data_IF_340685161347
#
_entry.id   IF_340685161347
#
_cell.length_a   1.000
_cell.length_b   1.000
_cell.length_c   1.000
_cell.angle_alpha   90.00
_cell.angle_beta   90.00
_cell.angle_gamma   90.00
#
_symmetry.space_group_name_H-M   'P 1'
#
loop_
_entity.id
_entity.type
_entity.pdbx_description
1 polymer ?
#
# COMPACT_ATOMS: atom_id res chain seq x y z
N UNK A 1 26.29 -16.24 12.00
CA UNK A 1 26.03 -15.83 13.57
C UNK A 1 25.72 -14.17 13.74
N UNK A 2 25.58 -14.01 13.05
CA UNK A 2 24.84 -12.19 13.13
C UNK A 2 23.36 -12.08 12.82
N UNK A 3 22.62 -13.29 12.63
CA UNK A 3 21.23 -12.81 12.19
C UNK A 3 20.66 -12.97 13.28
N UNK A 4 21.19 -13.71 14.68
CA UNK A 4 19.90 -13.55 15.75
C UNK A 4 20.03 -12.44 16.83
N UNK A 5 20.96 -11.72 16.82
CA UNK A 5 20.82 -10.32 17.38
C UNK A 5 19.61 -9.48 16.85
N UNK A 6 19.54 -9.47 15.67
CA UNK A 6 18.54 -8.62 15.11
C UNK A 6 17.34 -9.28 15.04
N UNK A 7 17.19 -10.52 15.47
CA UNK A 7 15.49 -10.75 15.50
C UNK A 7 15.06 -10.46 17.41
N UNK A 8 16.32 -10.45 17.61
CA UNK A 8 15.56 -10.61 19.26
C UNK A 8 15.14 -8.61 19.50
N UNK A 9 15.40 -7.64 18.62
CA UNK A 9 15.55 -6.23 18.78
C UNK A 9 13.52 -6.16 18.01
N UNK A 10 13.43 -7.25 17.10
CA UNK A 10 12.09 -6.63 16.18
C UNK A 10 11.58 -7.70 16.75
N UNK A 11 11.43 -8.48 18.42
CA UNK A 11 11.01 -9.26 18.91
C UNK A 11 10.01 -8.64 20.02
N UNK A 12 10.60 -7.52 20.84
CA UNK A 12 10.36 -6.62 21.83
C UNK A 12 9.22 -6.35 21.49
N UNK A 13 8.09 -6.65 22.08
CA UNK A 13 6.58 -6.15 22.57
C UNK A 13 6.51 -4.64 21.81
N UNK A 14 7.26 -3.82 22.65
CA UNK A 14 7.43 -2.22 22.82
C UNK A 14 7.64 -1.78 21.00
N UNK A 15 8.53 -2.61 20.94
CA UNK A 15 9.39 -2.39 19.22
C UNK A 15 8.01 -2.48 17.95
N UNK A 16 7.48 -3.80 18.38
CA UNK A 16 6.67 -4.13 17.39
C UNK A 16 5.34 -3.04 17.69
N UNK A 17 5.38 -2.65 18.64
CA UNK A 17 3.79 -1.95 19.18
C UNK A 17 3.90 -0.52 18.17
N UNK A 18 5.22 -0.04 18.82
CA UNK A 18 5.79 0.82 17.65
C UNK A 18 5.73 1.05 16.59
N UNK A 19 6.12 -0.22 15.67
CA UNK A 19 5.88 -0.14 14.10
C UNK A 19 4.62 -0.10 13.57
N UNK A 20 3.84 -1.27 14.61
CA UNK A 20 2.67 -1.42 13.87
C UNK A 20 2.05 -0.12 14.42
N UNK A 21 2.17 1.08 15.09
CA UNK A 21 1.28 2.34 15.34
C UNK A 21 1.76 3.00 14.02
N UNK A 22 3.09 2.54 14.07
CA UNK A 22 3.51 3.62 12.53
C UNK A 22 2.48 3.59 10.95
N UNK A 23 2.40 2.28 10.83
CA UNK A 23 2.13 1.31 9.99
C UNK A 23 0.53 1.61 9.93
N UNK A 24 -0.34 1.54 11.42
CA UNK A 24 -1.56 2.43 10.94
C UNK A 24 -1.62 3.37 10.99
N UNK A 25 -1.23 4.74 11.38
CA UNK A 25 -0.75 6.22 11.05
C UNK A 25 -0.74 6.04 9.25
N UNK A 26 0.16 5.39 8.81
CA UNK A 26 0.26 5.54 7.55
C UNK A 26 -0.68 5.11 6.36
N UNK A 27 -0.95 3.91 6.89
CA UNK A 27 -2.08 3.19 6.36
C UNK A 27 -3.64 4.20 6.19
N UNK A 28 -4.05 4.80 7.58
CA UNK A 28 -5.26 5.68 7.67
C UNK A 28 -5.22 6.78 7.47
N UNK A 29 -3.90 7.73 6.77
CA UNK A 29 -3.58 8.54 5.75
C UNK A 29 -3.52 8.34 4.33
N UNK A 30 -4.01 7.20 4.56
CA UNK A 30 -4.01 6.48 2.82
C UNK A 30 -5.21 7.62 2.17
N UNK A 31 -6.29 7.55 2.79
CA UNK A 31 -7.65 7.83 2.47
C UNK A 31 -7.54 9.54 2.35
N UNK A 32 -7.20 10.68 3.24
CA UNK A 32 -7.17 11.96 3.19
C UNK A 32 -6.35 11.97 2.67
N UNK A 33 -4.99 11.56 1.77
CA UNK A 33 -3.90 11.56 0.65
C UNK A 33 -4.79 11.79 -0.54
N UNK A 34 -5.47 10.21 -0.70
CA UNK A 34 -6.15 10.36 -2.12
C UNK A 34 -7.03 11.51 -1.77
N UNK A 35 -7.92 11.52 -1.37
CA UNK A 35 -8.64 13.06 -1.24
C UNK A 35 -8.62 14.18 -1.49
N UNK A 36 -7.27 14.47 -1.03
CA UNK A 36 -6.38 15.52 -1.39
C UNK A 36 -6.17 15.74 -2.70
N UNK A 37 -4.72 14.70 -2.82
CA UNK A 37 -5.09 14.51 -4.30
C UNK A 37 -5.83 14.88 -5.39
N UNK A 38 -7.19 14.43 -5.34
CA UNK A 38 -8.05 14.36 -6.30
C UNK A 38 -8.45 16.15 -6.40
N UNK A 39 -8.46 16.79 -5.16
CA UNK A 39 -9.00 18.00 -5.42
C UNK A 39 -7.89 18.83 -5.68
N UNK A 40 -6.41 18.18 -5.83
CA UNK A 40 -5.38 19.52 -6.47
C UNK A 40 -5.49 18.73 -7.78
N UNK A 41 -5.87 17.75 -8.60
CA UNK A 41 -5.59 17.30 -9.73
C UNK A 41 -6.78 17.72 -10.57
N UNK A 42 -7.84 18.19 -9.79
CA UNK A 42 -9.58 18.30 -10.18
C UNK A 42 -9.77 17.16 -10.76
N UNK A 43 -9.28 16.29 -10.10
CA UNK A 43 -10.15 14.97 -10.56
C UNK A 43 -11.32 14.79 -9.88
N UNK A 44 -12.54 14.53 -10.76
CA UNK A 44 -13.84 14.65 -10.60
C UNK A 44 -14.49 12.80 -10.40
N UNK A 45 -15.00 12.70 -9.29
CA UNK A 45 -15.45 11.63 -8.73
C UNK A 45 -16.15 10.67 -10.08
N UNK A 46 -16.79 11.50 -11.09
CA UNK A 46 -17.32 10.58 -12.57
C UNK A 46 -16.35 10.06 -13.30
N UNK A 47 -14.95 10.81 -13.23
CA UNK A 47 -13.99 10.61 -13.68
C UNK A 47 -12.96 9.45 -13.25
N UNK A 48 -13.32 7.95 -13.81
CA UNK A 48 -12.81 6.82 -13.74
C UNK A 48 -11.08 6.81 -14.19
N UNK A 49 -11.27 7.16 -15.56
CA UNK A 49 -9.87 7.39 -16.25
C UNK A 49 -8.72 8.13 -15.23
N UNK A 50 -9.05 8.95 -14.99
CA UNK A 50 -8.30 9.86 -14.24
C UNK A 50 -8.23 9.37 -12.76
N UNK A 51 -8.72 8.44 -12.20
CA UNK A 51 -8.50 8.06 -11.11
C UNK A 51 -7.68 6.69 -11.33
N UNK A 52 -7.86 5.72 -12.00
CA UNK A 52 -6.86 4.87 -12.24
C UNK A 52 -5.34 5.28 -12.86
N UNK A 53 -5.59 6.43 -13.55
CA UNK A 53 -4.14 7.10 -13.87
C UNK A 53 -3.49 7.36 -12.75
N UNK A 54 -3.97 8.20 -11.82
CA UNK A 54 -3.53 8.58 -10.97
C UNK A 54 -3.06 8.05 -9.69
N UNK A 55 -4.16 6.95 -9.50
CA UNK A 55 -3.65 5.36 -8.90
C UNK A 55 -2.38 4.65 -9.32
N UNK A 56 -2.03 4.53 -10.71
CA UNK A 56 -0.61 4.49 -11.50
C UNK A 56 0.14 4.83 -11.08
N UNK A 57 0.54 6.08 -11.33
CA UNK A 57 1.59 7.08 -11.02
C UNK A 57 1.80 6.56 -9.80
N UNK A 58 0.80 7.15 -8.93
CA UNK A 58 1.30 6.63 -7.45
C UNK A 58 1.93 5.43 -6.74
N UNK A 59 1.46 4.40 -7.62
CA UNK A 59 1.87 3.40 -7.31
C UNK A 59 3.53 2.96 -7.95
N UNK A 60 3.40 3.19 -9.38
CA UNK A 60 4.75 3.88 -10.04
C UNK A 60 5.55 3.99 -9.15
N UNK A 61 5.29 5.28 -8.79
CA UNK A 61 6.73 5.76 -8.15
C UNK A 61 7.11 5.54 -6.91
N UNK A 62 6.05 5.04 -5.98
CA UNK A 62 6.46 4.28 -4.48
C UNK A 62 7.13 2.80 -5.36
N UNK A 63 6.69 2.33 -5.89
CA UNK A 63 7.80 1.28 -6.26
C UNK A 63 9.11 1.16 -7.00
N UNK A 64 9.38 2.46 -7.52
CA UNK A 64 10.38 2.98 -7.64
C UNK A 64 11.42 3.65 -6.44
N UNK A 65 11.15 3.84 -5.60
CA UNK A 65 11.34 4.44 -4.18
C UNK A 65 11.53 2.98 -3.38
N UNK A 66 11.02 1.92 -3.73
CA UNK A 66 11.36 1.35 -2.93
C UNK A 66 12.30 0.32 -3.06
N UNK A 67 12.38 0.12 -4.82
CA UNK A 67 14.01 -0.74 -5.86
C UNK A 67 14.86 0.22 -5.47
N UNK A 68 14.66 1.76 -5.43
CA UNK A 68 16.09 2.52 -5.27
C UNK A 68 16.15 2.13 -3.48
N UNK A 69 15.50 2.91 -2.58
CA UNK A 69 15.55 2.06 -1.09
C UNK A 69 16.39 0.74 -0.86
N UNK A 70 15.79 -0.80 -1.95
CA UNK A 70 15.82 -2.22 -1.31
C UNK A 70 17.69 -2.31 -2.30
N UNK A 71 18.09 -1.57 -3.11
CA UNK A 71 19.28 -1.63 -4.19
C UNK A 71 19.99 -0.90 -3.35
N UNK A 72 19.92 0.03 -2.39
CA UNK A 72 21.17 0.97 -1.48
C UNK A 72 21.28 0.11 -0.09
N UNK A 73 20.11 -0.64 0.14
CA UNK A 73 20.65 -0.87 1.81
C UNK A 73 21.66 -2.64 1.32
N UNK A 74 21.10 -3.04 -0.03
CA UNK A 74 21.78 -4.51 -0.51
C UNK A 74 23.24 -4.24 -1.46
N UNK A 75 23.18 -3.38 -1.63
CA UNK A 75 24.24 -2.84 -2.44
C UNK A 75 24.45 -3.71 -3.95
N UNK A 76 23.62 -4.09 -4.47
CA UNK A 76 23.17 -4.60 -5.75
C UNK A 76 21.96 -3.76 -6.28
N UNK A 77 21.89 -4.22 -7.56
CA UNK A 77 20.71 -3.88 -7.95
C UNK A 77 20.16 -5.25 -8.09
N UNK A 78 18.95 -4.82 -7.56
CA UNK A 78 17.48 -6.12 -7.26
C UNK A 78 17.00 -5.92 -8.46
N UNK A 79 16.80 -6.68 -9.73
CA UNK A 79 16.28 -6.89 -10.55
C UNK A 79 15.87 -8.37 -10.35
N UNK A 80 14.25 -8.60 -9.88
CA UNK A 80 13.39 -9.81 -9.66
C UNK A 80 14.03 -10.88 -11.06
N UNK A 81 14.17 -12.26 -10.88
CA UNK A 81 14.37 -13.09 -11.21
C UNK A 81 12.80 -13.46 -12.34
N UNK A 82 13.25 -14.17 -13.31
CA UNK A 82 12.08 -14.35 -14.38
C UNK A 82 10.94 -15.03 -13.79
N UNK A 83 11.54 -15.84 -13.55
CA UNK A 83 10.54 -17.01 -12.19
C UNK A 83 9.77 -16.18 -11.09
N UNK A 84 10.64 -15.82 -10.29
CA UNK A 84 9.65 -14.90 -9.26
C UNK A 84 8.37 -13.74 -9.96
N UNK A 85 8.93 -13.33 -11.40
CA UNK A 85 8.27 -12.52 -11.98
C UNK A 85 6.93 -13.21 -12.36
N UNK A 86 7.52 -14.16 -12.72
CA UNK A 86 6.15 -14.94 -13.79
C UNK A 86 5.07 -15.53 -12.40
N UNK A 87 5.29 -15.82 -11.40
CA UNK A 87 4.45 -15.63 -10.15
C UNK A 87 3.71 -14.21 -9.44
N UNK A 88 4.67 -13.48 -9.29
CA UNK A 88 4.40 -12.03 -8.91
C UNK A 88 3.80 -11.32 -10.05
N UNK A 89 3.29 -11.53 -11.05
CA UNK A 89 2.53 -10.71 -11.84
C UNK A 89 1.14 -11.01 -11.87
N UNK A 90 0.42 -12.11 -11.62
CA UNK A 90 -0.81 -12.48 -11.57
C UNK A 90 -1.11 -12.48 -10.17
N UNK A 91 -0.77 -12.43 -9.12
CA UNK A 91 -1.15 -11.79 -8.09
C UNK A 91 -0.66 -10.51 -7.64
N UNK A 92 -0.02 -9.77 -8.42
CA UNK A 92 -0.11 -8.41 -9.00
C UNK A 92 -1.27 -7.45 -9.27
N UNK A 93 -1.36 -8.38 -10.63
CA UNK A 93 -2.96 -8.37 -11.01
C UNK A 93 -3.97 -8.26 -10.56
N UNK A 94 -4.35 -9.53 -9.35
CA UNK A 94 -5.33 -10.08 -8.35
C UNK A 94 -5.41 -9.01 -7.75
N UNK A 95 -4.23 -8.96 -6.77
CA UNK A 95 -4.37 -8.38 -5.34
C UNK A 95 -4.21 -6.87 -5.62
N UNK A 96 -3.54 -5.81 -6.40
CA UNK A 96 -3.14 -4.31 -6.58
C UNK A 96 -3.88 -3.84 -7.45
N UNK A 97 -4.12 -4.62 -8.54
CA UNK A 97 -4.76 -4.06 -10.03
C UNK A 97 -6.59 -4.20 -9.42
N UNK A 98 -6.66 -5.73 -9.28
CA UNK A 98 -7.71 -5.73 -9.06
C UNK A 98 -8.68 -4.91 -7.45
N UNK A 99 -8.25 -5.01 -6.60
CA UNK A 99 -8.46 -4.38 -5.37
C UNK A 99 -8.52 -3.21 -5.20
N UNK A 100 -7.40 -2.52 -5.59
CA UNK A 100 -7.34 -1.42 -5.89
C UNK A 100 -8.36 -0.34 -6.91
N UNK A 101 -8.48 -1.14 -7.68
CA UNK A 101 -9.63 -0.40 -9.13
C UNK A 101 -11.03 -0.36 -8.40
N UNK A 102 -11.24 -1.13 -7.37
CA UNK A 102 -12.57 -0.82 -7.00
C UNK A 102 -12.68 0.17 -5.36
N UNK A 103 -11.32 0.02 -4.86
CA UNK A 103 -11.15 0.85 -3.89
C UNK A 103 -10.53 2.37 -3.97
N UNK A 104 -10.22 2.54 -5.39
CA UNK A 104 -10.03 4.08 -5.73
C UNK A 104 -11.22 4.63 -5.97
N UNK A 105 -12.24 3.80 -6.78
CA UNK A 105 -13.46 4.44 -7.53
C UNK A 105 -14.39 4.42 -6.00
N UNK A 106 -14.56 3.50 -5.00
CA UNK A 106 -15.32 3.49 -3.45
C UNK A 106 -14.90 4.76 -3.00
N UNK A 107 -13.70 5.13 -2.78
CA UNK A 107 -12.96 6.33 -1.73
C UNK A 107 -13.91 7.59 -2.87
N UNK A 108 -13.76 7.61 -4.23
CA UNK A 108 -14.36 8.85 -5.02
C UNK A 108 -15.52 9.30 -4.62
N UNK A 109 -16.09 7.96 -4.15
CA UNK A 109 -17.67 8.38 -4.18
C UNK A 109 -18.80 8.52 -2.83
N UNK A 110 -17.41 8.07 -1.65
CA UNK A 110 -17.50 7.89 -0.19
C UNK A 110 -16.73 8.83 0.37
N UNK A 111 -17.53 9.79 1.88
CA UNK A 111 -16.73 10.65 2.74
C UNK A 111 -15.43 10.04 3.10
N UNK A 112 -14.41 10.66 3.36
CA UNK A 112 -13.46 9.96 4.06
C UNK A 112 -13.45 9.31 5.41
N UNK A 113 -14.28 9.34 6.01
CA UNK A 113 -15.08 9.00 7.26
C UNK A 113 -15.90 7.35 6.96
N UNK A 114 -16.46 7.89 6.06
CA UNK A 114 -17.16 6.42 5.94
C UNK A 114 -16.47 5.18 5.60
N UNK A 115 -15.63 5.68 4.45
CA UNK A 115 -14.50 4.72 3.54
C UNK A 115 -13.69 4.12 4.77
N UNK A 116 -13.31 4.91 5.47
CA UNK A 116 -12.14 4.32 6.94
C UNK A 116 -12.67 3.32 7.39
N UNK A 117 -14.17 4.04 7.94
CA UNK A 117 -15.02 2.89 9.02
C UNK A 117 -14.99 1.25 8.27
N UNK A 118 -15.48 1.94 6.78
CA UNK A 118 -16.05 0.64 5.66
C UNK A 118 -14.18 -0.51 5.71
N UNK A 119 -12.91 0.37 5.49
CA UNK A 119 -12.32 -0.39 5.55
C UNK A 119 -11.69 -0.76 7.09
N UNK A 120 -12.14 -0.27 8.20
CA UNK A 120 -11.50 -0.96 9.60
C UNK A 120 -12.43 -1.81 9.53
N UNK A 121 -13.64 -2.28 9.31
CA UNK A 121 -14.84 -3.18 8.84
C UNK A 121 -14.35 -4.27 8.50
N UNK A 122 -13.57 -4.31 7.24
CA UNK A 122 -13.25 -5.40 6.64
C UNK A 122 -11.93 -6.57 7.27
N UNK A 123 -11.23 -5.19 7.87
CA UNK A 123 -10.19 -6.16 8.89
C UNK A 123 -10.48 -7.10 10.03
N UNK A 124 -11.50 -6.58 11.19
CA UNK A 124 -12.50 -7.11 11.25
C UNK A 124 -12.67 -8.71 10.64
N UNK A 125 -13.46 -8.12 10.02
CA UNK A 125 -14.31 -9.74 9.11
C UNK A 125 -12.78 -10.80 8.87
N UNK A 126 -12.01 -10.10 8.12
CA UNK A 126 -10.80 -11.26 8.43
C UNK A 126 -9.91 -12.06 9.40
N UNK A 127 -10.40 -11.38 10.73
CA UNK A 127 -9.84 -11.82 11.72
C UNK A 127 -10.86 -12.91 11.93
N UNK A 128 -12.20 -12.77 11.89
CA UNK A 128 -13.00 -13.59 11.98
C UNK A 128 -13.37 -14.97 11.56
N UNK A 129 -12.61 -14.68 10.16
CA UNK A 129 -12.79 -15.79 9.43
C UNK A 129 -11.77 -16.56 9.18
#
# INVERSE_FOLDING_TARGET
>A
MRMTQKQNILTKTGIVALLACVCCILWGSAIPVIKTGYRFLHVDSSDIASQIVFAGVRFTLAGILVLIFASIREKKVMIPDKEILKYAVPVCLAQTVGQYFFFYIGVAHTSGVKGGIITGLGNFIAILM
#
